data_IF_080725811935
#
_entry.id   IF_080725811935
#
_cell.length_a   1.000
_cell.length_b   1.000
_cell.length_c   1.000
_cell.angle_alpha   90.00
_cell.angle_beta   90.00
_cell.angle_gamma   90.00
#
_symmetry.space_group_name_H-M   'P 1'
#
loop_
_entity.id
_entity.type
_entity.pdbx_description
1 polymer ?
#
# COMPACT_ATOMS: atom_id res chain seq x y z
N UNK A 1 25.35 -13.03 -3.79
CA UNK A 1 23.70 -12.32 -3.99
C UNK A 1 23.18 -12.77 -5.11
N UNK A 2 21.60 -13.08 -4.68
CA UNK A 2 20.95 -14.23 -5.17
C UNK A 2 19.41 -13.05 -5.20
N UNK A 3 19.55 -12.96 -6.74
CA UNK A 3 17.62 -12.38 -6.92
C UNK A 3 18.27 -11.96 -8.67
N UNK A 4 17.34 -12.63 -9.51
CA UNK A 4 16.86 -14.14 -9.98
C UNK A 4 16.95 -14.54 -11.29
N UNK A 5 15.58 -14.37 -12.24
CA UNK A 5 15.06 -14.49 -13.81
C UNK A 5 13.81 -13.61 -14.12
N UNK A 6 13.99 -12.49 -14.98
CA UNK A 6 12.81 -11.97 -15.35
C UNK A 6 12.51 -12.11 -16.28
N UNK A 7 12.30 -13.20 -17.29
CA UNK A 7 11.69 -13.35 -18.93
C UNK A 7 10.46 -13.09 -19.32
N UNK A 8 9.44 -12.84 -18.00
CA UNK A 8 7.73 -13.28 -17.85
C UNK A 8 7.48 -11.74 -17.49
N UNK A 9 8.14 -11.13 -17.22
CA UNK A 9 7.21 -9.68 -16.61
C UNK A 9 8.47 -8.36 -16.46
N UNK A 10 9.40 -8.01 -17.81
CA UNK A 10 10.07 -6.84 -18.08
C UNK A 10 9.61 -5.72 -17.74
N UNK A 11 8.16 -5.56 -17.17
CA UNK A 11 7.47 -3.72 -17.61
C UNK A 11 7.26 -3.45 -16.07
N UNK A 12 8.41 -3.89 -14.98
CA UNK A 12 7.16 -3.77 -13.67
C UNK A 12 8.69 -3.44 -12.35
N UNK A 13 9.77 -3.54 -12.71
CA UNK A 13 10.82 -3.49 -11.33
C UNK A 13 11.60 -2.65 -11.87
N UNK A 14 12.47 -2.23 -11.29
CA UNK A 14 13.82 -1.53 -11.26
C UNK A 14 14.54 -2.74 -11.73
N UNK A 15 14.28 -4.39 -11.25
CA UNK A 15 14.98 -5.35 -11.79
C UNK A 15 14.82 -5.70 -13.08
N UNK A 16 14.47 -4.62 -13.93
CA UNK A 16 14.49 -5.11 -15.53
C UNK A 16 16.02 -5.40 -16.54
N UNK A 17 17.05 -4.87 -15.37
CA UNK A 17 18.31 -4.82 -15.87
C UNK A 17 19.25 -5.86 -15.38
N UNK A 18 18.36 -7.07 -14.44
CA UNK A 18 19.74 -8.09 -14.07
C UNK A 18 17.93 -9.04 -13.73
N UNK A 19 17.90 -10.18 -14.56
CA UNK A 19 16.95 -11.33 -14.42
C UNK A 19 17.05 -11.45 -13.14
N UNK A 20 15.27 -11.53 -12.66
CA UNK A 20 14.60 -11.38 -11.25
C UNK A 20 13.20 -12.08 -11.30
N UNK A 21 13.47 -12.85 -10.23
CA UNK A 21 12.42 -14.15 -9.65
C UNK A 21 12.46 -13.99 -7.94
N UNK A 22 11.08 -14.02 -7.74
CA UNK A 22 11.14 -13.43 -6.10
C UNK A 22 11.48 -14.67 -4.97
N UNK A 23 12.36 -14.71 -4.63
CA UNK A 23 12.36 -15.94 -3.20
C UNK A 23 11.29 -15.67 -2.18
N UNK A 24 11.27 -15.87 -0.95
CA UNK A 24 10.04 -15.72 0.12
C UNK A 24 11.39 -14.54 0.75
N UNK A 25 12.06 -14.07 0.50
CA UNK A 25 12.84 -12.76 0.76
C UNK A 25 12.06 -11.41 0.42
N UNK A 26 11.65 -10.20 0.88
CA UNK A 26 10.91 -9.01 0.58
C UNK A 26 11.89 -8.02 0.27
N UNK A 27 13.13 -8.43 -0.72
CA UNK A 27 14.25 -7.62 -0.92
C UNK A 27 13.86 -6.50 -1.80
N UNK A 28 12.67 -6.00 -2.30
CA UNK A 28 12.48 -4.80 -3.14
C UNK A 28 11.20 -5.23 -3.62
N UNK A 29 10.44 -3.60 -3.62
CA UNK A 29 9.31 -3.07 -3.84
C UNK A 29 8.13 -4.04 -4.90
N UNK A 30 8.90 -4.75 -6.05
CA UNK A 30 7.70 -5.83 -6.36
C UNK A 30 7.35 -6.95 -5.74
N UNK A 31 8.47 -7.35 -5.11
CA UNK A 31 8.40 -8.77 -3.94
C UNK A 31 7.24 -8.34 -3.00
N UNK A 32 7.73 -6.93 -2.47
CA UNK A 32 6.33 -6.69 -1.50
C UNK A 32 4.89 -6.31 -2.16
N UNK A 33 4.74 -5.85 -3.01
CA UNK A 33 3.51 -5.55 -3.88
C UNK A 33 3.03 -7.11 -4.26
N UNK A 34 4.10 -8.17 -4.42
CA UNK A 34 3.12 -9.31 -4.80
C UNK A 34 3.01 -9.83 -4.05
N UNK A 35 3.56 -9.92 -2.82
CA UNK A 35 2.87 -10.50 -1.63
C UNK A 35 1.84 -10.22 -1.10
N UNK A 36 1.85 -8.66 -0.83
CA UNK A 36 0.54 -7.84 -0.33
C UNK A 36 -0.60 -8.41 -1.51
N UNK A 37 -0.75 -8.68 -2.92
CA UNK A 37 -1.36 -8.94 -3.98
C UNK A 37 -2.08 -10.06 -3.33
N UNK A 38 -1.22 -11.09 -3.34
CA UNK A 38 -1.36 -12.55 -2.60
C UNK A 38 -2.49 -12.69 -1.77
N UNK A 39 -1.75 -11.50 -0.36
CA UNK A 39 -2.79 -11.43 0.98
C UNK A 39 -4.20 -11.19 0.59
N UNK A 40 -4.08 -9.62 -0.28
CA UNK A 40 -5.78 -9.39 -0.42
C UNK A 40 -6.38 -9.77 -1.17
N UNK A 41 -5.94 -10.66 -2.67
CA UNK A 41 -6.45 -11.42 -2.73
C UNK A 41 -7.25 -13.12 -1.97
N UNK A 42 -6.41 -13.46 -1.68
CA UNK A 42 -6.63 -14.88 -0.57
C UNK A 42 -7.83 -14.41 0.39
N UNK A 43 -7.39 -13.27 0.89
CA UNK A 43 -8.33 -12.78 2.24
C UNK A 43 -9.32 -11.93 1.55
N UNK A 44 -9.74 -11.40 0.25
CA UNK A 44 -10.40 -10.75 -0.28
C UNK A 44 -10.76 -9.33 0.33
N UNK A 45 -9.67 -8.39 0.72
CA UNK A 45 -9.98 -7.64 1.37
C UNK A 45 -10.46 -6.41 1.20
N UNK A 46 -10.27 -6.12 -0.30
CA UNK A 46 -10.74 -4.81 -0.90
C UNK A 46 -12.11 -4.87 -1.01
N UNK A 47 -12.42 -6.20 -1.37
CA UNK A 47 -14.01 -6.18 -1.69
C UNK A 47 -15.10 -6.44 -0.50
N UNK A 48 -14.14 -7.25 0.32
CA UNK A 48 -14.94 -7.18 1.83
C UNK A 48 -15.04 -5.84 2.54
N UNK A 49 -14.15 -4.78 2.49
CA UNK A 49 -14.18 -3.63 3.15
C UNK A 49 -15.40 -2.42 1.93
N UNK A 50 -15.23 -2.37 0.78
CA UNK A 50 -15.87 -1.78 0.10
C UNK A 50 -17.28 -2.66 -0.08
N UNK A 51 -17.78 -3.93 0.15
CA UNK A 51 -18.97 -3.93 0.38
C UNK A 51 -20.06 -3.68 1.28
N UNK A 52 -18.79 -3.62 2.49
CA UNK A 52 -18.98 -3.84 4.02
C UNK A 52 -19.58 -2.23 4.10
N UNK A 53 -19.08 -1.19 3.54
CA UNK A 53 -18.96 0.59 3.26
C UNK A 53 -20.08 0.77 2.47
N UNK A 54 -20.42 -0.21 1.44
CA UNK A 54 -21.94 0.33 0.96
C UNK A 54 -22.79 -0.45 1.51
N UNK A 55 -23.16 -1.74 2.64
CA UNK A 55 -24.27 -1.86 3.23
C UNK A 55 -24.47 -0.97 4.35
N UNK A 56 -23.10 -0.52 5.17
CA UNK A 56 -23.14 1.02 6.12
C UNK A 56 -24.17 2.13 5.42
N UNK A 57 -23.69 2.48 4.17
CA UNK A 57 -23.76 3.48 3.72
C UNK A 57 -25.78 4.03 3.52
N UNK A 58 -26.40 2.29 3.68
CA UNK A 58 -27.79 2.29 3.06
C UNK A 58 -28.67 2.49 4.67
N UNK A 59 -27.75 2.27 6.06
CA UNK A 59 -28.25 2.15 7.27
C UNK A 59 -28.80 3.44 7.36
N UNK A 60 -30.11 3.27 8.19
CA UNK A 60 -30.92 4.91 8.16
C UNK A 60 -30.48 5.21 9.65
N UNK A 61 -30.07 4.91 10.38
CA UNK A 61 -29.19 5.00 11.47
C UNK A 61 -28.08 6.09 11.76
N UNK A 62 -27.01 5.60 11.09
CA UNK A 62 -26.05 5.97 10.50
C UNK A 62 -25.47 7.18 10.31
N UNK A 63 -25.22 8.32 11.01
CA UNK A 63 -24.87 9.28 10.74
C UNK A 63 -24.44 9.85 9.29
N UNK A 64 -25.51 10.71 8.49
CA UNK A 64 -24.66 11.14 7.06
C UNK A 64 -23.36 11.91 6.70
N UNK A 65 -22.77 12.08 8.23
CA UNK A 65 -21.11 12.83 7.72
C UNK A 65 -20.53 11.65 7.62
N UNK A 66 -20.85 10.60 9.13
CA UNK A 66 -19.80 9.49 8.61
C UNK A 66 -20.23 8.62 7.44
N UNK A 67 -21.19 8.45 6.66
CA UNK A 67 -21.44 8.41 5.12
C UNK A 67 -20.96 8.84 4.31
N UNK A 68 -21.05 10.10 4.35
CA UNK A 68 -19.91 11.26 3.43
C UNK A 68 -18.34 10.81 3.44
N UNK A 69 -18.06 10.22 4.50
CA UNK A 69 -16.58 9.90 5.05
C UNK A 69 -16.13 8.50 4.34
N UNK A 70 -17.10 7.50 4.43
CA UNK A 70 -16.76 6.34 3.84
C UNK A 70 -17.03 6.39 2.32
N UNK A 71 -17.80 7.21 1.47
CA UNK A 71 -17.84 7.81 0.24
C UNK A 71 -16.67 8.57 -0.29
N UNK A 72 -16.14 8.93 0.91
CA UNK A 72 -14.58 10.02 0.27
C UNK A 72 -13.74 8.94 -0.12
N UNK A 73 -13.57 7.76 1.33
CA UNK A 73 -12.26 7.31 1.17
C UNK A 73 -12.91 5.87 0.20
N UNK A 74 -13.71 5.57 0.43
CA UNK A 74 -13.69 4.73 -1.16
C UNK A 74 -13.78 5.26 -2.46
N UNK A 75 -13.73 7.03 -2.65
CA UNK A 75 -13.24 7.01 -4.17
C UNK A 75 -11.76 7.81 -4.26
N UNK A 76 -11.43 7.72 -2.79
CA UNK A 76 -9.93 7.94 -2.64
C UNK A 76 -9.06 6.20 -2.64
N UNK A 77 -9.77 5.75 -2.51
CA UNK A 77 -9.30 4.00 -2.56
C UNK A 77 -8.86 3.77 -4.32
N UNK A 78 -9.88 3.98 -5.17
CA UNK A 78 -10.31 3.80 -6.70
C UNK A 78 -9.07 4.66 -7.23
N UNK A 79 -8.56 6.13 -6.73
CA UNK A 79 -7.38 7.45 -7.01
C UNK A 79 -6.09 6.48 -7.16
N UNK A 80 -6.02 5.64 -5.48
CA UNK A 80 -4.70 5.22 -5.13
C UNK A 80 -4.28 3.90 -6.11
N UNK A 81 -5.62 3.40 -6.23
CA UNK A 81 -5.32 1.87 -6.96
C UNK A 81 -5.08 2.05 -8.13
N UNK A 82 -5.90 2.87 -9.00
CA UNK A 82 -5.71 3.42 -10.22
C UNK A 82 -4.37 4.21 -10.89
N UNK A 83 -3.77 4.83 -9.46
CA UNK A 83 -2.69 5.73 -9.66
C UNK A 83 -1.38 4.43 -9.79
N UNK A 84 -1.58 3.39 -8.63
CA UNK A 84 -0.27 2.29 -8.58
C UNK A 84 -0.14 1.43 -9.70
N UNK A 85 -1.30 1.19 -10.31
CA UNK A 85 -1.81 0.44 -11.02
C UNK A 85 -1.31 1.02 -12.98
N UNK A 86 -1.06 2.57 -12.92
CA UNK A 86 -0.56 3.15 -13.73
C UNK A 86 1.21 2.91 -13.73
N UNK A 87 1.56 3.28 -12.32
CA UNK A 87 2.97 3.65 -12.29
C UNK A 87 3.84 2.08 -12.28
N UNK A 88 2.85 1.33 -12.07
CA UNK A 88 3.55 -0.16 -12.14
C UNK A 88 3.67 -0.85 -13.46
N UNK A 89 3.15 0.10 -14.58
CA UNK A 89 3.30 -0.42 -15.84
C UNK A 89 4.39 0.18 -16.62
N UNK A 90 5.15 0.83 -15.90
CA UNK A 90 6.21 1.98 -16.49
C UNK A 90 6.98 1.20 -16.73
N UNK A 91 7.29 0.94 -18.40
CA UNK A 91 8.23 0.46 -19.23
C UNK A 91 9.82 0.72 -19.35
N UNK A 92 11.00 0.49 -18.37
CA UNK A 92 12.06 1.47 -18.66
C UNK A 92 12.54 0.79 -19.51
N UNK A 93 12.22 -0.49 -20.28
CA UNK A 93 13.45 -0.81 -21.23
C UNK A 93 13.17 -0.02 -22.55
N UNK A 94 12.14 1.00 -23.34
CA UNK A 94 12.75 2.30 -23.46
C UNK A 94 13.25 3.07 -23.44
N UNK A 95 13.99 3.37 -22.69
CA UNK A 95 14.68 4.61 -22.12
C UNK A 95 16.33 3.58 -22.77
N UNK A 96 16.44 2.68 -22.33
CA UNK A 96 17.85 1.85 -22.62
C UNK A 96 17.98 1.54 -23.72
N UNK A 97 17.19 1.10 -24.77
CA UNK A 97 16.89 1.31 -26.17
C UNK A 97 17.39 2.15 -26.29
N UNK A 98 17.13 3.56 -25.77
CA UNK A 98 17.58 4.99 -26.61
C UNK A 98 18.77 5.50 -26.32
N UNK A 99 19.48 5.14 -26.19
CA UNK A 99 20.75 5.24 -25.14
C UNK A 99 21.18 6.32 -24.61
N UNK A 100 20.13 6.64 -23.52
CA UNK A 100 19.99 7.59 -22.22
C UNK A 100 21.42 7.28 -21.80
N UNK A 101 21.84 8.54 -21.07
CA UNK A 101 22.79 8.11 -20.09
C UNK A 101 22.50 7.12 -19.27
N UNK A 102 22.89 6.08 -18.63
CA UNK A 102 23.06 5.33 -17.56
C UNK A 102 22.72 5.69 -16.11
N UNK A 103 23.27 7.04 -15.62
CA UNK A 103 22.86 7.95 -14.36
C UNK A 103 21.86 8.62 -14.53
N UNK A 104 21.05 9.18 -15.55
CA UNK A 104 19.58 9.46 -15.66
C UNK A 104 18.58 8.45 -15.47
N UNK A 105 18.82 7.48 -16.21
CA UNK A 105 17.85 6.04 -15.80
C UNK A 105 17.90 5.59 -14.88
N UNK A 106 18.87 5.83 -14.05
CA UNK A 106 18.92 5.55 -12.53
C UNK A 106 18.32 6.47 -11.34
N UNK A 107 17.98 7.43 -12.02
CA UNK A 107 17.66 8.38 -11.19
C UNK A 107 15.79 8.62 -11.55
N UNK A 108 15.76 7.91 -12.87
CA UNK A 108 14.42 8.51 -13.10
C UNK A 108 13.68 7.03 -12.75
N UNK A 109 14.27 5.17 -12.36
CA UNK A 109 13.83 4.61 -11.75
C UNK A 109 13.72 4.64 -10.25
N UNK A 110 14.57 5.76 -9.93
CA UNK A 110 14.38 5.63 -8.56
C UNK A 110 13.46 6.66 -7.60
N UNK A 111 13.52 8.00 -8.28
CA UNK A 111 12.17 8.64 -8.10
C UNK A 111 10.82 7.88 -8.04
N UNK A 112 10.57 6.71 -9.35
CA UNK A 112 9.44 6.13 -9.53
C UNK A 112 9.49 4.79 -8.58
N UNK A 113 10.39 4.00 -7.89
CA UNK A 113 10.37 3.65 -6.79
C UNK A 113 9.95 4.09 -5.64
N UNK A 114 10.59 5.46 -5.42
CA UNK A 114 9.48 5.97 -4.17
C UNK A 114 8.69 6.56 -4.36
N UNK A 115 7.99 6.72 -5.41
CA UNK A 115 6.69 7.27 -5.60
C UNK A 115 5.53 5.56 -5.83
N UNK A 116 5.74 4.46 -6.14
CA UNK A 116 5.80 3.05 -5.95
C UNK A 116 5.68 3.05 -4.04
N UNK A 117 6.26 3.32 -3.80
CA UNK A 117 6.10 2.81 -2.03
C UNK A 117 5.15 3.95 -1.63
N UNK A 118 5.43 5.36 -1.93
CA UNK A 118 4.38 6.64 -1.43
C UNK A 118 2.73 6.33 -1.84
N UNK A 119 2.89 5.86 -3.03
CA UNK A 119 1.18 5.12 -3.57
C UNK A 119 0.79 3.15 -2.65
N UNK A 120 1.45 3.01 -2.37
CA UNK A 120 1.66 1.86 -1.70
C UNK A 120 1.23 1.96 -0.37
N UNK A 121 1.83 2.29 0.70
CA UNK A 121 1.73 3.33 1.74
C UNK A 121 0.30 3.77 1.94
N UNK A 122 0.14 4.65 1.01
CA UNK A 122 -1.35 5.15 0.33
C UNK A 122 -2.87 4.35 0.63
N UNK A 123 -2.54 2.84 0.07
CA UNK A 123 -3.60 2.12 -0.39
C UNK A 123 -3.61 1.52 1.28
N UNK A 124 -2.81 1.30 1.99
CA UNK A 124 -2.62 0.99 3.40
C UNK A 124 -2.92 1.77 4.23
N UNK A 125 -2.77 3.09 4.28
CA UNK A 125 -3.25 4.27 5.15
C UNK A 125 -5.10 3.93 4.93
N UNK A 126 -5.51 4.03 3.57
CA UNK A 126 -7.08 3.56 3.27
C UNK A 126 -7.62 2.83 4.41
N UNK A 127 -6.78 1.91 4.24
CA UNK A 127 -7.48 0.43 5.02
C UNK A 127 -7.38 0.64 6.76
N UNK A 128 -6.92 1.81 6.70
CA UNK A 128 -6.56 1.94 8.09
C UNK A 128 -7.61 3.18 8.74
N UNK A 129 -7.89 4.20 7.74
CA UNK A 129 -9.10 5.10 7.63
C UNK A 129 -10.24 4.42 7.80
N UNK A 130 -10.56 3.42 7.12
CA UNK A 130 -11.93 2.68 6.29
C UNK A 130 -11.85 2.06 7.77
N UNK A 131 -10.47 1.05 8.26
CA UNK A 131 -11.06 0.36 9.89
C UNK A 131 -11.10 1.47 10.99
N UNK A 132 -10.52 2.66 10.57
CA UNK A 132 -11.21 3.61 12.31
C UNK A 132 -12.52 4.24 11.81
N UNK A 133 -12.93 4.06 11.07
CA UNK A 133 -14.56 5.07 10.81
C UNK A 133 -15.71 3.46 10.73
N UNK A 134 -15.27 2.20 10.54
CA UNK A 134 -16.11 1.05 10.84
C UNK A 134 -16.33 1.25 12.38
N UNK A 135 -15.21 0.97 12.92
CA UNK A 135 -15.14 1.20 14.83
C UNK A 135 -15.92 2.06 15.21
N UNK A 136 -15.70 2.96 14.57
CA UNK A 136 -16.82 4.51 15.30
C UNK A 136 -18.59 3.82 15.05
N UNK A 137 -18.55 3.51 14.10
CA UNK A 137 -20.19 2.72 14.05
C UNK A 137 -20.41 1.74 14.62
N UNK A 138 -19.47 1.18 15.45
CA UNK A 138 -19.71 0.34 16.28
C UNK A 138 -21.07 0.54 17.01
N UNK A 139 -20.97 2.13 17.95
CA UNK A 139 -21.94 2.79 18.81
C UNK A 139 -23.14 2.72 18.04
N UNK A 140 -23.86 2.37 17.35
CA UNK A 140 -24.79 2.21 16.29
C UNK A 140 -25.08 0.82 15.95
N UNK A 141 -24.09 -0.29 15.79
CA UNK A 141 -24.47 -1.77 15.08
C UNK A 141 -23.23 -2.39 15.94
N UNK A 142 -23.23 -3.47 16.62
CA UNK A 142 -22.64 -4.57 17.18
C UNK A 142 -22.53 -5.38 15.80
N UNK A 143 -21.05 -6.13 15.56
CA UNK A 143 -20.16 -6.32 14.87
C UNK A 143 -19.08 -7.25 15.05
N UNK A 144 -19.18 -7.94 16.36
CA UNK A 144 -17.73 -8.65 16.87
C UNK A 144 -17.17 -9.13 15.84
N UNK A 145 -17.63 -9.56 14.51
CA UNK A 145 -16.95 -10.62 13.49
C UNK A 145 -16.36 -9.35 12.67
N UNK A 146 -16.57 -8.12 12.47
CA UNK A 146 -15.33 -7.18 11.93
C UNK A 146 -14.50 -6.34 12.41
N UNK A 147 -14.50 -6.87 13.72
CA UNK A 147 -13.58 -6.16 14.07
C UNK A 147 -12.59 -7.65 14.52
N UNK A 148 -13.01 -8.49 14.30
CA UNK A 148 -11.82 -9.97 14.01
C UNK A 148 -11.40 -9.73 12.49
N UNK A 149 -12.32 -9.27 11.30
CA UNK A 149 -11.42 -9.10 10.35
C UNK A 149 -11.09 -7.92 10.07
N UNK A 150 -11.23 -6.83 10.64
CA UNK A 150 -9.93 -5.69 10.88
C UNK A 150 -9.06 -6.19 11.72
N UNK A 151 -8.53 -6.82 12.73
CA UNK A 151 -7.53 -6.82 13.46
C UNK A 151 -6.97 -7.90 12.42
N UNK A 152 -7.73 -9.15 11.95
CA UNK A 152 -6.73 -9.65 10.73
C UNK A 152 -5.87 -8.93 10.02
N UNK A 153 -6.30 -7.82 9.31
CA UNK A 153 -5.93 -7.49 8.18
C UNK A 153 -4.68 -6.34 8.51
N UNK A 154 -5.03 -5.84 9.87
CA UNK A 154 -4.01 -5.08 11.15
C UNK A 154 -2.94 -5.88 10.77
N UNK A 155 -2.95 -7.04 11.30
CA UNK A 155 -1.75 -7.79 11.75
C UNK A 155 -1.13 -7.84 10.42
N UNK A 156 -1.44 -8.38 9.10
CA UNK A 156 -1.16 -8.42 7.70
C UNK A 156 -0.40 -6.98 7.12
N UNK A 157 -0.86 -6.50 7.56
CA UNK A 157 -0.52 -4.58 7.77
C UNK A 157 1.03 -4.55 8.79
N UNK A 158 1.12 -4.97 9.31
CA UNK A 158 1.90 -4.93 10.49
C UNK A 158 3.11 -5.81 9.99
N UNK A 159 2.62 -6.81 9.55
CA UNK A 159 3.85 -7.97 9.00
C UNK A 159 4.33 -7.26 7.60
N UNK A 160 4.29 -6.50 7.30
CA UNK A 160 5.14 -5.52 6.27
C UNK A 160 6.01 -4.46 6.46
N UNK A 161 5.40 -4.02 7.73
CA UNK A 161 6.63 -2.97 8.08
C UNK A 161 8.03 -2.89 8.16
N UNK A 162 8.41 -4.36 8.07
CA UNK A 162 10.12 -4.31 8.19
C UNK A 162 10.70 -4.59 6.97
N UNK A 163 9.59 -4.88 5.83
CA UNK A 163 9.98 -4.87 4.49
C UNK A 163 9.68 -3.62 3.84
N UNK A 164 8.58 -2.96 4.19
CA UNK A 164 8.31 -1.60 3.86
C UNK A 164 9.65 -0.51 4.50
N UNK A 165 10.55 -0.71 5.49
CA UNK A 165 11.81 -0.26 6.11
C UNK A 165 13.00 -0.69 5.13
N UNK A 166 12.86 -1.98 4.83
CA UNK A 166 13.67 -2.35 4.51
C UNK A 166 13.99 -2.07 3.09
N UNK A 167 13.36 -1.90 2.15
CA UNK A 167 13.05 -1.58 0.90
C UNK A 167 13.07 0.23 0.53
N UNK A 168 12.83 1.40 1.69
CA UNK A 168 12.99 1.78 1.89
C UNK A 168 14.58 3.39 2.62
N UNK A 169 14.76 1.74 3.05
CA UNK A 169 16.26 2.01 3.40
C UNK A 169 17.30 1.85 2.52
N UNK A 170 16.81 0.91 1.21
CA UNK A 170 17.77 1.08 0.28
C UNK A 170 17.37 1.91 -1.18
N UNK A 171 16.57 3.12 -0.70
CA UNK A 171 16.61 4.13 -1.48
C UNK A 171 17.60 5.22 -1.46
N UNK A 172 18.00 5.91 -2.56
CA UNK A 172 19.36 7.08 -2.67
C UNK A 172 18.69 8.28 -2.23
N UNK A 173 18.71 9.21 -1.65
CA UNK A 173 18.47 10.47 -1.40
C UNK A 173 19.57 11.22 -2.86
N UNK A 174 18.81 12.02 -3.32
CA UNK A 174 19.57 13.02 -4.73
C UNK A 174 18.99 14.15 -5.00
N UNK A 175 19.85 15.36 -5.16
CA UNK A 175 19.05 16.40 -5.09
C UNK A 175 17.52 16.87 -6.47
N UNK A 176 17.67 15.25 -7.34
CA UNK A 176 16.11 15.08 -8.07
C UNK A 176 15.34 14.51 -7.60
N UNK A 177 15.16 13.76 -6.01
CA UNK A 177 14.01 13.35 -5.44
C UNK A 177 14.61 13.58 -4.22
N UNK A 178 15.02 14.57 -3.41
CA UNK A 178 15.20 14.50 -2.06
C UNK A 178 13.86 15.01 -1.42
N UNK A 179 12.86 15.85 -2.14
CA UNK A 179 11.77 16.37 -2.14
C UNK A 179 10.55 14.90 -1.98
N UNK A 180 10.71 14.19 -2.56
CA UNK A 180 9.65 12.73 -3.08
C UNK A 180 9.58 12.04 -1.36
N UNK A 181 11.45 12.06 -1.33
CA UNK A 181 12.34 10.93 -0.63
C UNK A 181 11.62 11.94 0.91
N UNK A 182 11.64 12.57 1.43
CA UNK A 182 11.33 13.42 2.49
C UNK A 182 9.92 13.39 2.76
N UNK A 183 8.95 13.59 1.90
CA UNK A 183 7.57 13.25 1.74
C UNK A 183 7.12 11.84 2.11
N UNK A 184 8.03 10.94 1.38
CA UNK A 184 7.87 9.11 1.61
C UNK A 184 8.36 9.24 3.23
N UNK A 185 9.48 9.57 3.84
CA UNK A 185 9.86 9.67 5.13
C UNK A 185 8.63 10.42 6.35
N UNK A 186 8.19 11.37 5.96
CA UNK A 186 6.85 11.65 7.12
C UNK A 186 5.94 11.07 6.66
N UNK A 187 5.50 10.52 5.76
CA UNK A 187 4.40 9.69 5.32
C UNK A 187 4.44 8.31 6.28
N UNK A 188 5.93 7.24 6.02
CA UNK A 188 6.03 6.46 6.88
C UNK A 188 5.80 6.55 8.36
N UNK A 189 6.59 8.24 8.69
CA UNK A 189 6.33 7.81 10.24
C UNK A 189 4.86 8.05 10.45
N UNK A 190 3.78 8.84 9.88
CA UNK A 190 2.69 9.63 10.10
C UNK A 190 1.95 7.56 9.93
N UNK A 191 1.64 6.97 8.73
CA UNK A 191 1.78 5.75 8.63
C UNK A 191 1.89 4.73 10.04
N UNK A 192 3.04 4.74 10.78
CA UNK A 192 3.34 3.89 12.02
C UNK A 192 2.14 4.35 13.52
N UNK A 193 2.29 5.11 12.98
CA UNK A 193 1.69 5.94 14.16
C UNK A 193 0.06 5.77 14.49
N UNK A 194 -0.27 5.94 12.80
CA UNK A 194 -1.92 5.73 12.76
C UNK A 194 -2.22 3.98 12.40
N UNK A 195 -1.53 3.39 12.41
CA UNK A 195 -1.36 1.91 12.46
C UNK A 195 -1.39 1.48 14.26
N UNK A 196 -0.45 2.06 14.83
CA UNK A 196 -0.19 1.71 16.41
C UNK A 196 -1.68 2.43 16.80
N UNK A 197 -2.10 3.09 16.72
CA UNK A 197 -3.40 4.31 16.88
C UNK A 197 -4.67 2.89 16.57
N UNK A 198 -4.31 2.52 15.34
CA UNK A 198 -5.59 1.42 15.25
C UNK A 198 -5.57 0.22 16.01
N UNK A 199 -4.32 -0.53 16.17
CA UNK A 199 -4.59 -1.62 16.85
C UNK A 199 -4.78 -1.38 18.64
N UNK A 200 -4.31 -0.22 19.56
CA UNK A 200 -4.63 0.25 20.49
C UNK A 200 -6.34 -0.07 20.25
N UNK A 201 -7.06 0.74 19.50
CA UNK A 201 -8.49 0.80 19.66
C UNK A 201 -8.90 -0.87 19.23
N UNK A 202 -8.52 -1.51 19.00
CA UNK A 202 -8.59 -3.20 18.82
C UNK A 202 -8.36 -3.68 19.74
N UNK A 203 -7.86 -3.69 20.64
CA UNK A 203 -7.50 -4.53 21.55
C UNK A 203 -8.57 -3.70 22.83
N UNK A 204 -8.84 -2.56 22.72
CA UNK A 204 -9.94 -2.36 23.86
C UNK A 204 -11.76 -2.82 23.41
N UNK A 205 -11.50 -3.23 22.10
CA UNK A 205 -12.84 -4.12 21.29
C UNK A 205 -12.94 -5.43 21.29
N UNK A 206 -11.65 -6.01 21.38
CA UNK A 206 -12.09 -7.16 21.04
C UNK A 206 -11.77 -8.00 22.43
N UNK A 207 -11.11 -7.84 23.91
CA UNK A 207 -10.95 -8.34 25.03
C UNK A 207 -12.17 -7.68 25.64
#
# INVERSE_FOLDING_TARGET
MICCDCKSKRNHCSCSIFECDCTNIISCFCCLFGKWEQKENQLNISQTFINYSKEVIKIKIIPNIIKKDIENSLKEFKKVENSLNKINKDDYIKYIDSNYDPEYIARLIEKNNIAKLTYFISKLELYIDLSNILIEISKYLDYKNVYLKIKAITNEIVSLLPSIAEIFASYEESLDNSLEYEALKEKMYLFDLNLINLENKLEFKIT
#
